data_IF_678758250432
#
_entry.id   IF_678758250432
#
_cell.length_a   1.000
_cell.length_b   1.000
_cell.length_c   1.000
_cell.angle_alpha   90.00
_cell.angle_beta   90.00
_cell.angle_gamma   90.00
#
_symmetry.space_group_name_H-M   'P 1'
#
loop_
_entity.id
_entity.type
_entity.pdbx_description
1 polymer ?
#
# COMPACT_ATOMS: atom_id res chain seq x y z
N UNK A 1 -10.06 20.05 -6.74
CA UNK A 1 -9.31 18.97 -7.14
C UNK A 1 -9.52 19.17 -9.02
N UNK A 2 -9.06 18.18 -9.93
CA UNK A 2 -9.85 17.76 -11.00
C UNK A 2 -10.14 16.11 -10.77
N UNK A 3 -11.91 15.97 -11.54
CA UNK A 3 -12.55 14.83 -11.37
C UNK A 3 -12.23 14.05 -12.78
N UNK A 4 -12.04 13.09 -12.63
CA UNK A 4 -11.78 12.09 -13.92
C UNK A 4 -12.62 12.21 -14.71
N UNK A 5 -14.14 11.90 -14.09
CA UNK A 5 -15.47 11.74 -15.40
C UNK A 5 -16.32 11.77 -13.98
N UNK A 6 -17.71 12.66 -14.59
CA UNK A 6 -18.92 12.59 -14.36
C UNK A 6 -20.04 12.46 -15.52
N UNK A 7 -21.15 11.66 -15.28
CA UNK A 7 -21.56 11.85 -16.52
C UNK A 7 -22.94 12.26 -15.51
N UNK A 8 -23.80 13.55 -15.93
CA UNK A 8 -25.14 13.47 -15.63
C UNK A 8 -25.96 14.43 -16.89
N UNK A 9 -27.03 14.28 -16.86
CA UNK A 9 -28.08 14.41 -17.67
C UNK A 9 -27.31 14.08 -19.68
N UNK A 10 -27.08 13.04 -19.74
CA UNK A 10 -26.83 12.26 -20.97
C UNK A 10 -25.66 13.37 -21.38
N UNK A 11 -24.69 14.04 -20.41
CA UNK A 11 -23.51 14.73 -20.83
C UNK A 11 -22.27 13.77 -20.18
N UNK A 12 -20.90 14.33 -20.45
CA UNK A 12 -19.92 13.67 -19.90
C UNK A 12 -18.61 14.82 -19.78
N UNK A 13 -18.56 15.42 -18.37
CA UNK A 13 -17.92 15.98 -18.32
C UNK A 13 -16.48 15.41 -17.65
N UNK A 14 -15.27 15.54 -18.50
CA UNK A 14 -14.22 14.95 -18.33
C UNK A 14 -13.49 15.99 -17.91
N UNK A 15 -12.39 15.51 -16.71
CA UNK A 15 -10.94 16.33 -15.76
C UNK A 15 -11.39 17.47 -15.69
N UNK A 16 -12.60 17.52 -14.92
CA UNK A 16 -13.63 18.68 -14.50
C UNK A 16 -12.93 19.32 -13.23
N UNK A 17 -13.10 20.34 -12.78
CA UNK A 17 -13.39 21.19 -11.47
C UNK A 17 -14.88 20.63 -10.88
N UNK A 18 -14.84 20.95 -9.31
CA UNK A 18 -16.10 20.60 -8.41
C UNK A 18 -16.71 22.23 -8.96
N UNK A 19 -16.20 23.35 -9.68
CA UNK A 19 -16.56 24.56 -9.80
C UNK A 19 -17.31 24.66 -10.87
N UNK A 20 -16.92 24.30 -11.71
CA UNK A 20 -16.68 23.97 -13.50
C UNK A 20 -18.40 23.09 -13.17
N UNK A 21 -18.35 22.15 -12.60
CA UNK A 21 -19.49 21.32 -12.35
C UNK A 21 -21.21 21.63 -12.09
N UNK A 22 -20.10 22.39 -10.52
CA UNK A 22 -21.45 23.02 -10.20
C UNK A 22 -22.10 24.85 -10.88
N UNK A 23 -20.79 25.09 -12.15
CA UNK A 23 -21.67 26.10 -12.83
C UNK A 23 -22.25 25.68 -14.20
N UNK A 24 -21.73 23.94 -14.54
CA UNK A 24 -22.55 23.19 -15.24
C UNK A 24 -24.25 22.70 -14.86
N UNK A 25 -24.56 22.94 -13.70
CA UNK A 25 -25.88 22.26 -13.19
C UNK A 25 -25.87 21.26 -12.81
N UNK A 26 -24.49 20.69 -12.82
CA UNK A 26 -24.39 19.51 -12.22
C UNK A 26 -24.86 19.46 -10.52
N UNK A 27 -25.22 18.59 -9.96
CA UNK A 27 -26.29 18.81 -8.43
C UNK A 27 -25.29 18.41 -7.53
N UNK A 28 -25.30 19.22 -6.99
CA UNK A 28 -24.03 19.31 -5.85
C UNK A 28 -23.44 17.59 -5.07
N UNK A 29 -24.79 17.05 -4.73
CA UNK A 29 -24.60 15.35 -4.27
C UNK A 29 -23.80 14.43 -5.57
N UNK A 30 -24.32 14.82 -6.33
CA UNK A 30 -23.18 14.14 -8.01
C UNK A 30 -21.65 14.44 -7.82
N UNK A 31 -21.81 15.52 -7.83
CA UNK A 31 -20.18 16.12 -7.74
C UNK A 31 -19.34 16.20 -5.77
N UNK A 32 -20.15 15.92 -5.11
CA UNK A 32 -19.98 15.36 -4.14
C UNK A 32 -19.27 13.78 -3.93
N UNK A 33 -19.71 13.08 -4.43
CA UNK A 33 -19.75 11.61 -4.71
C UNK A 33 -18.61 11.25 -5.75
N UNK A 34 -18.63 12.17 -6.69
CA UNK A 34 -17.57 12.16 -7.45
C UNK A 34 -16.23 12.43 -7.19
N UNK A 35 -15.93 13.81 -6.55
CA UNK A 35 -15.40 14.01 -5.95
C UNK A 35 -14.52 12.80 -4.48
N UNK A 36 -15.63 12.12 -3.88
CA UNK A 36 -15.09 11.53 -2.76
C UNK A 36 -14.45 9.91 -3.57
N UNK A 37 -15.06 9.67 -4.59
CA UNK A 37 -14.50 8.62 -5.72
C UNK A 37 -13.18 8.90 -6.10
N UNK A 38 -12.96 9.79 -6.70
CA UNK A 38 -11.39 10.48 -6.91
C UNK A 38 -10.56 10.81 -5.88
N UNK A 39 -10.50 11.08 -4.93
CA UNK A 39 -10.31 11.28 -3.54
C UNK A 39 -9.66 10.00 -2.91
N UNK A 40 -10.27 8.47 -3.08
CA UNK A 40 -10.10 7.15 -2.76
C UNK A 40 -9.48 6.57 -3.39
N UNK A 41 -9.60 6.99 -5.01
CA UNK A 41 -8.75 6.89 -5.76
C UNK A 41 -7.18 7.26 -5.92
N UNK A 42 -6.96 8.24 -5.31
CA UNK A 42 -5.79 8.90 -5.08
C UNK A 42 -4.80 8.11 -3.92
N UNK A 43 -5.39 8.19 -2.55
CA UNK A 43 -5.05 7.45 -1.70
C UNK A 43 -5.20 6.02 -1.65
N UNK A 44 -5.58 5.31 -2.81
CA UNK A 44 -5.33 3.96 -3.28
C UNK A 44 -4.41 3.93 -4.17
N UNK A 45 -3.83 4.83 -4.91
CA UNK A 45 -2.49 4.85 -5.56
C UNK A 45 -1.51 4.87 -4.73
N UNK A 46 -1.48 5.82 -3.94
CA UNK A 46 -0.73 6.61 -2.45
C UNK A 46 -0.41 5.18 -2.01
N UNK A 47 -1.32 4.75 -1.66
CA UNK A 47 -1.02 3.37 -0.79
C UNK A 47 -0.01 2.13 -1.69
N UNK A 48 -0.54 2.17 -2.91
CA UNK A 48 0.39 1.36 -3.79
C UNK A 48 1.83 1.58 -3.65
N UNK A 49 1.99 2.92 -4.02
CA UNK A 49 3.35 3.50 -4.43
C UNK A 49 4.68 3.17 -2.95
N UNK A 50 3.48 3.48 -1.80
CA UNK A 50 3.92 3.03 -0.59
C UNK A 50 4.17 1.49 -0.67
N UNK A 51 3.23 0.61 -0.90
CA UNK A 51 4.23 -0.94 -0.48
C UNK A 51 5.02 -1.18 -2.32
N UNK A 52 5.25 -0.29 -3.06
CA UNK A 52 6.16 -0.76 -3.99
C UNK A 52 7.12 0.01 -3.67
N UNK A 53 7.35 0.52 -2.67
CA UNK A 53 8.79 0.81 -1.88
C UNK A 53 9.30 -0.22 -1.04
N UNK A 54 8.92 -1.20 -0.71
CA UNK A 54 9.26 -2.44 0.15
C UNK A 54 9.69 -3.45 -0.39
N UNK A 55 9.11 -3.64 -1.70
CA UNK A 55 9.50 -4.96 -2.45
C UNK A 55 10.13 -4.96 -4.13
N UNK A 56 11.25 -5.05 -4.31
CA UNK A 56 11.42 -4.93 -5.72
C UNK A 56 10.63 -5.33 -6.81
N UNK A 57 10.54 -4.94 -7.93
CA UNK A 57 9.76 -5.13 -8.74
C UNK A 57 9.92 -6.42 -9.49
N UNK A 58 8.96 -6.88 -9.89
CA UNK A 58 8.59 -8.71 -10.66
C UNK A 58 7.41 -8.81 -10.13
N UNK A 59 7.12 -9.50 -10.73
CA UNK A 59 6.13 -10.75 -10.77
C UNK A 59 6.82 -12.10 -9.94
N UNK A 60 5.48 -12.53 -8.67
CA UNK A 60 5.66 -13.24 -7.97
C UNK A 60 6.82 -12.85 -6.74
N UNK A 61 8.03 -12.13 -6.64
CA UNK A 61 8.04 -11.80 -5.53
C UNK A 61 8.27 -11.86 -4.43
N UNK A 62 6.79 -11.80 -3.87
CA UNK A 62 5.69 -11.53 -2.94
C UNK A 62 6.10 -12.73 -1.92
N UNK A 63 5.66 -13.80 -3.75
CA UNK A 63 5.37 -14.94 -2.99
C UNK A 63 6.54 -15.64 -2.98
N UNK A 64 7.95 -15.39 -3.67
CA UNK A 64 9.67 -15.77 -2.97
C UNK A 64 9.62 -15.31 -1.61
N UNK A 65 9.12 -14.28 -1.03
CA UNK A 65 9.53 -13.60 0.40
C UNK A 65 8.97 -14.35 1.42
N UNK A 66 7.01 -14.36 1.41
CA UNK A 66 6.42 -15.77 1.79
C UNK A 66 6.89 -16.82 1.66
N UNK A 67 7.10 -17.78 1.17
CA UNK A 67 7.75 -19.24 1.43
C UNK A 67 9.06 -18.96 1.79
N UNK A 68 10.05 -18.03 1.89
CA UNK A 68 11.26 -18.13 2.66
C UNK A 68 11.13 -17.98 3.80
N UNK A 69 10.41 -17.29 4.52
CA UNK A 69 9.46 -16.82 5.35
C UNK A 69 9.66 -18.09 6.36
N UNK A 70 8.32 -18.90 5.72
CA UNK A 70 7.92 -19.98 6.03
C UNK A 70 8.69 -20.89 5.61
N UNK A 71 9.58 -21.42 5.63
CA UNK A 71 10.73 -22.55 5.02
C UNK A 71 11.72 -22.08 6.65
N UNK A 72 12.13 -20.50 6.36
CA UNK A 72 12.72 -20.30 7.56
C UNK A 72 12.83 -20.65 9.33
N UNK A 73 11.52 -19.87 9.11
CA UNK A 73 10.10 -20.53 10.49
C UNK A 73 9.88 -21.30 11.06
N UNK A 74 9.78 -22.51 10.30
CA UNK A 74 9.63 -23.64 10.29
C UNK A 74 11.08 -24.75 11.04
N UNK A 75 12.04 -24.16 10.07
CA UNK A 75 13.22 -25.16 10.50
C UNK A 75 13.57 -24.22 11.36
N UNK A 76 14.06 -22.83 12.27
CA UNK A 76 13.95 -22.73 13.16
C UNK A 76 13.14 -23.02 14.75
N UNK A 77 12.16 -23.30 13.76
CA UNK A 77 11.09 -24.35 15.16
C UNK A 77 10.79 -25.47 15.31
N UNK A 78 11.79 -26.51 14.61
CA UNK A 78 12.08 -27.77 14.36
C UNK A 78 13.58 -28.03 15.17
N UNK A 79 13.86 -27.33 15.82
CA UNK A 79 15.13 -27.77 16.37
C UNK A 79 16.79 -26.97 15.08
N UNK A 80 16.68 -26.73 14.41
CA UNK A 80 17.72 -26.41 13.55
C UNK A 80 18.25 -27.39 12.97
N UNK A 81 18.11 -28.76 12.05
CA UNK A 81 18.72 -29.40 11.73
C UNK A 81 19.63 -29.24 10.39
N UNK A 82 20.76 -29.00 11.03
CA UNK A 82 21.84 -28.74 10.22
C UNK A 82 21.89 -29.67 8.24
N UNK A 83 21.37 -30.63 9.00
CA UNK A 83 21.28 -31.60 7.50
C UNK A 83 20.03 -31.59 6.61
N UNK A 84 19.33 -30.52 7.35
CA UNK A 84 18.06 -30.65 6.48
C UNK A 84 17.97 -29.17 6.76
N UNK A 85 18.88 -28.33 5.78
CA UNK A 85 18.67 -26.66 5.86
C UNK A 85 17.76 -26.57 4.58
N UNK A 86 16.56 -25.79 4.70
CA UNK A 86 15.68 -25.44 3.70
C UNK A 86 16.46 -24.57 2.34
N UNK A 87 15.93 -24.63 1.34
CA UNK A 87 16.67 -24.00 0.05
C UNK A 87 17.05 -22.57 0.29
N UNK A 88 15.41 -21.64 0.90
CA UNK A 88 15.34 -20.66 1.24
C UNK A 88 16.67 -19.99 2.04
N UNK A 89 16.63 -20.91 3.22
CA UNK A 89 17.84 -20.58 3.88
C UNK A 89 19.61 -20.80 3.71
N UNK A 90 19.87 -22.14 2.48
CA UNK A 90 20.67 -22.04 1.79
C UNK A 90 21.65 -21.43 1.00
N UNK A 91 20.00 -20.67 0.24
CA UNK A 91 20.42 -19.47 -1.11
C UNK A 91 21.07 -18.34 -0.18
N UNK A 92 20.31 -17.64 0.81
CA UNK A 92 20.80 -16.83 1.84
C UNK A 92 22.40 -16.93 2.46
N UNK A 93 22.94 -18.40 2.64
CA UNK A 93 24.03 -18.89 3.53
C UNK A 93 24.70 -18.31 2.17
N UNK A 94 24.76 -18.84 0.75
CA UNK A 94 25.24 -18.95 -0.42
C UNK A 94 25.32 -17.57 -0.97
N UNK A 95 24.72 -16.55 -0.73
CA UNK A 95 25.07 -15.04 -1.04
C UNK A 95 25.87 -14.08 -0.22
N UNK A 96 25.21 -14.52 1.57
CA UNK A 96 25.68 -13.78 2.28
C UNK A 96 27.38 -14.13 3.20
N UNK A 97 27.67 -15.04 3.03
CA UNK A 97 28.14 -16.09 4.05
C UNK A 97 27.92 -16.18 5.18
N UNK A 98 26.70 -15.67 5.59
CA UNK A 98 25.76 -16.04 7.27
C UNK A 98 25.86 -17.23 7.36
N UNK A 99 25.54 -17.58 8.81
CA UNK A 99 25.37 -19.03 9.14
C UNK A 99 23.87 -19.72 8.85
N UNK A 100 23.64 -20.90 9.07
CA UNK A 100 22.06 -20.96 8.90
C UNK A 100 21.14 -20.24 9.79
N UNK A 101 21.35 -20.39 11.10
CA UNK A 101 20.58 -19.59 12.18
C UNK A 101 20.29 -18.15 11.34
N UNK A 102 21.32 -17.54 11.43
CA UNK A 102 21.53 -16.34 10.92
C UNK A 102 20.97 -16.10 9.84
N UNK A 103 21.22 -16.73 9.03
CA UNK A 103 20.08 -16.81 7.43
C UNK A 103 18.52 -16.38 7.86
N UNK A 104 18.29 -17.82 8.66
CA UNK A 104 16.80 -17.79 8.56
C UNK A 104 16.14 -16.73 9.39
N UNK A 105 16.95 -16.46 10.46
CA UNK A 105 16.63 -14.94 10.99
C UNK A 105 16.61 -14.14 10.61
N UNK A 106 17.04 -13.68 9.72
CA UNK A 106 17.55 -12.20 8.80
C UNK A 106 16.22 -12.64 7.70
N UNK A 107 15.78 -13.62 7.00
CA UNK A 107 14.95 -14.09 6.29
C UNK A 107 13.75 -13.53 7.32
N UNK A 108 13.63 -14.03 8.28
CA UNK A 108 11.97 -13.88 9.12
C UNK A 108 11.98 -12.22 9.57
N UNK A 109 12.98 -12.07 10.04
CA UNK A 109 13.09 -10.36 10.30
C UNK A 109 12.69 -9.17 9.14
N UNK A 110 13.06 -10.10 8.10
CA UNK A 110 13.48 -9.11 7.01
C UNK A 110 11.06 -9.22 6.34
N UNK A 111 10.81 -10.44 6.82
CA UNK A 111 9.74 -10.56 6.02
C UNK A 111 8.62 -10.22 7.23
N UNK A 112 8.73 -10.21 8.39
CA UNK A 112 8.48 -9.40 9.71
C UNK A 112 8.55 -8.08 9.66
N UNK A 113 8.92 -7.38 9.23
CA UNK A 113 9.22 -5.66 8.68
C UNK A 113 8.17 -5.64 7.28
N UNK A 114 7.88 -6.60 6.88
CA UNK A 114 7.00 -5.80 5.25
C UNK A 114 5.57 -6.13 5.56
N UNK A 115 5.22 -7.26 6.33
CA UNK A 115 3.94 -7.68 7.16
C UNK A 115 3.97 -6.27 7.82
N UNK A 116 4.38 -5.61 8.81
CA UNK A 116 4.09 -4.92 9.53
C UNK A 116 4.05 -3.49 8.77
N UNK A 117 4.96 -3.29 7.74
CA UNK A 117 4.72 -2.14 6.55
C UNK A 117 3.21 -2.43 6.07
N UNK A 118 2.55 -3.82 5.41
CA UNK A 118 1.96 -3.82 4.90
C UNK A 118 0.35 -3.57 5.70
N UNK A 119 0.30 -3.75 6.86
CA UNK A 119 -0.71 -3.55 8.02
C UNK A 119 -0.84 -2.16 8.15
N UNK A 120 0.06 -1.44 8.11
CA UNK A 120 0.34 -0.10 8.52
C UNK A 120 -0.08 0.46 7.20
N UNK A 121 0.75 0.43 6.14
CA UNK A 121 -0.06 1.16 4.74
C UNK A 121 -1.78 0.81 4.78
N UNK A 122 -2.42 -0.16 4.94
CA UNK A 122 -3.80 -0.60 4.80
C UNK A 122 -4.35 -0.06 6.24
N UNK A 123 -3.93 -0.13 7.46
CA UNK A 123 -4.52 0.75 8.21
C UNK A 123 -4.74 2.33 7.61
N UNK A 124 -3.66 2.73 7.52
CA UNK A 124 -3.36 4.65 6.63
C UNK A 124 -4.59 4.58 5.65
N UNK A 125 -4.84 3.63 4.26
CA UNK A 125 -5.53 3.84 3.49
C UNK A 125 -7.08 3.82 3.67
N UNK A 126 -7.50 2.88 4.45
CA UNK A 126 -8.85 2.45 5.19
C UNK A 126 -9.44 3.49 5.95
N UNK A 127 -8.75 4.00 6.56
CA UNK A 127 -8.41 5.39 7.56
C UNK A 127 -8.75 6.64 6.98
N UNK A 128 -7.52 6.93 5.85
CA UNK A 128 -7.98 7.78 4.83
C UNK A 128 -9.29 8.34 4.40
N UNK A 129 -9.16 6.54 3.75
CA UNK A 129 -10.92 6.76 2.85
C UNK A 129 -11.94 6.60 3.82
N UNK A 130 -12.07 6.57 5.18
CA UNK A 130 -13.07 7.04 6.11
C UNK A 130 -13.03 8.11 6.66
N UNK A 131 -12.12 8.94 6.34
CA UNK A 131 -12.04 10.50 7.16
C UNK A 131 -12.60 11.37 5.91
N UNK A 132 -12.41 11.02 5.00
CA UNK A 132 -12.81 11.65 3.19
C UNK A 132 -14.26 11.37 3.24
N UNK A 133 -14.69 9.70 3.69
CA UNK A 133 -16.49 9.49 3.94
C UNK A 133 -16.76 10.60 4.87
N UNK A 134 -16.35 11.01 5.66
CA UNK A 134 -17.06 11.43 7.32
C UNK A 134 -17.28 13.16 6.95
N UNK A 135 -16.31 13.36 6.06
CA UNK A 135 -15.80 15.12 6.37
C UNK A 135 -17.22 15.45 5.36
N UNK A 136 -17.48 16.68 5.59
CA UNK A 136 -18.86 17.10 5.40
C UNK A 136 -18.87 18.28 3.97
N UNK A 137 -17.75 18.72 3.65
CA UNK A 137 -17.37 19.33 2.92
C UNK A 137 -16.17 19.15 1.39
N UNK A 138 -16.68 19.52 0.33
CA UNK A 138 -15.16 19.02 -0.77
C UNK A 138 -13.96 19.47 -0.31
N UNK A 139 -13.58 20.66 0.17
CA UNK A 139 -12.49 21.07 1.07
C UNK A 139 -12.13 20.12 2.43
N UNK A 140 -12.68 20.00 2.98
CA UNK A 140 -12.47 19.29 4.02
C UNK A 140 -11.95 17.29 3.64
N UNK A 141 -12.79 16.79 2.38
CA UNK A 141 -12.70 15.96 2.17
C UNK A 141 -10.97 15.43 1.08
N UNK A 142 -10.47 16.83 0.88
CA UNK A 142 -9.45 17.27 -0.17
C UNK A 142 -8.60 17.20 1.13
N UNK A 143 -8.68 17.78 2.12
CA UNK A 143 -8.01 17.94 3.49
C UNK A 143 -7.46 16.64 3.95
N UNK A 144 -8.69 15.66 4.15
CA UNK A 144 -8.37 14.82 5.03
C UNK A 144 -7.90 13.61 3.85
N UNK A 145 -8.13 13.62 2.44
CA UNK A 145 -7.11 13.02 1.51
C UNK A 145 -5.72 12.96 1.52
N UNK A 146 -5.35 14.31 1.50
CA UNK A 146 -4.31 15.29 1.86
C UNK A 146 -3.27 14.80 2.63
N UNK A 147 -3.76 14.79 3.49
CA UNK A 147 -3.08 14.27 5.10
C UNK A 147 -2.55 12.64 5.32
N UNK A 148 -3.79 12.02 4.46
CA UNK A 148 -3.45 10.73 4.54
C UNK A 148 -2.65 10.34 3.54
N UNK A 149 -2.60 10.89 2.00
CA UNK A 149 -1.58 10.87 1.23
C UNK A 149 -0.01 11.23 1.57
N UNK A 150 -0.09 11.98 2.12
CA UNK A 150 1.66 12.52 2.98
C UNK A 150 1.95 11.33 3.53
N UNK A 151 0.90 10.87 4.70
CA UNK A 151 1.49 9.56 5.91
C UNK A 151 1.62 8.56 4.70
N UNK A 152 1.21 8.12 3.80
CA UNK A 152 1.58 7.27 2.89
C UNK A 152 2.24 7.14 2.08
N UNK A 153 2.84 8.71 1.69
CA UNK A 153 4.14 8.85 1.09
C UNK A 153 5.90 9.07 1.88
N UNK A 154 5.56 9.26 3.13
CA UNK A 154 6.55 9.23 3.86
C UNK A 154 6.85 7.84 4.47
N UNK A 155 5.41 6.97 4.47
CA UNK A 155 5.88 5.46 4.68
C UNK A 155 6.64 4.33 3.76
N UNK A 156 8.10 4.34 3.84
CA UNK A 156 8.87 4.11 3.11
C UNK A 156 9.97 3.12 3.83
N UNK A 157 10.70 1.87 3.27
CA UNK A 157 11.62 1.26 4.24
C UNK A 157 12.92 2.13 5.19
N UNK A 158 13.24 1.93 6.47
CA UNK A 158 14.36 3.01 6.66
C UNK A 158 15.25 3.12 5.63
N UNK A 159 16.30 3.84 5.70
CA UNK A 159 17.26 3.97 4.85
C UNK A 159 18.63 2.99 5.31
N UNK A 160 19.11 2.60 4.59
CA UNK A 160 20.01 1.58 5.05
C UNK A 160 21.39 2.08 4.66
#
# INVERSE_FOLDING_TARGET
>A
MLISSVKHDGKIFVSTSDAELKAAGVPLGVVVDAAQAQLGRKIDTAAGNARAAFVSPGSYIDQEYLLAKQEASEWLASGKDEAAIPSSVQDHIDMFGVSAEAAAQEIVATAEAWETALRDIRNLRLGGKAAVQRADTIEAKEEAAQQAIEQLNRYRPPEV
#
